data_IF_998974342138
#
_entry.id   IF_998974342138
#
_cell.length_a   1.000
_cell.length_b   1.000
_cell.length_c   1.000
_cell.angle_alpha   90.00
_cell.angle_beta   90.00
_cell.angle_gamma   90.00
#
_symmetry.space_group_name_H-M   'P 1'
#
loop_
_entity.id
_entity.type
_entity.pdbx_description
1 polymer ?
#
# COMPACT_ATOMS: atom_id res chain seq x y z
N UNK A 1 -19.19 -16.13 7.30
CA UNK A 1 -18.76 -15.44 6.22
C UNK A 1 -17.91 -14.04 6.54
N UNK A 2 -18.40 -13.36 7.68
CA UNK A 2 -17.65 -12.20 7.73
C UNK A 2 -16.13 -12.46 8.79
N UNK A 3 -15.33 -13.38 9.10
CA UNK A 3 -14.26 -13.53 9.78
C UNK A 3 -13.35 -13.45 8.18
N UNK A 4 -13.51 -14.49 7.10
CA UNK A 4 -13.00 -14.46 6.29
C UNK A 4 -12.22 -13.03 5.22
N UNK A 5 -13.55 -11.95 5.11
CA UNK A 5 -13.82 -10.69 5.07
C UNK A 5 -12.58 -10.18 5.66
N UNK A 6 -12.85 -10.23 6.88
CA UNK A 6 -11.89 -9.27 7.81
C UNK A 6 -10.32 -9.58 7.99
N UNK A 7 -9.92 -10.97 7.74
CA UNK A 7 -8.70 -11.55 6.93
C UNK A 7 -8.25 -11.16 6.11
N UNK A 8 -9.26 -10.74 5.22
CA UNK A 8 -8.64 -10.40 3.67
C UNK A 8 -8.53 -8.99 3.63
N UNK A 9 -9.57 -7.69 4.26
CA UNK A 9 -9.01 -6.65 4.52
C UNK A 9 -7.76 -6.08 4.89
N UNK A 10 -7.38 -7.17 6.65
CA UNK A 10 -6.18 -6.79 6.70
C UNK A 10 -5.20 -7.77 5.84
N UNK A 11 -5.45 -8.33 5.16
CA UNK A 11 -4.21 -8.86 4.38
C UNK A 11 -3.88 -7.63 2.83
N UNK A 12 -4.82 -7.24 2.33
CA UNK A 12 -4.89 -6.63 1.43
C UNK A 12 -4.41 -4.98 1.97
N UNK A 13 -4.59 -4.92 3.00
CA UNK A 13 -4.26 -3.53 4.12
C UNK A 13 -2.86 -3.85 4.08
N UNK A 14 -2.01 -5.02 4.55
CA UNK A 14 -0.81 -5.27 5.04
C UNK A 14 0.25 -5.19 3.91
N UNK A 15 -0.47 -5.34 1.93
CA UNK A 15 0.06 -5.63 1.55
C UNK A 15 0.36 -4.21 0.60
N UNK A 16 -0.93 -3.29 0.73
CA UNK A 16 -0.67 -1.93 0.70
C UNK A 16 0.47 -1.06 1.03
N UNK A 17 0.45 -1.54 2.57
CA UNK A 17 1.88 -0.76 3.16
C UNK A 17 3.55 -1.62 3.28
N UNK A 18 2.81 -2.86 2.62
CA UNK A 18 4.35 -3.14 2.01
C UNK A 18 4.87 -2.41 0.71
N UNK A 19 4.12 -2.21 -0.39
CA UNK A 19 3.64 -1.67 -1.57
C UNK A 19 4.16 -0.66 -1.36
N UNK A 20 3.98 0.38 -0.36
CA UNK A 20 4.56 2.02 0.05
C UNK A 20 5.87 2.17 0.25
N UNK A 21 6.07 0.86 0.90
CA UNK A 21 7.47 0.40 1.82
C UNK A 21 8.07 0.25 0.14
N UNK A 22 8.05 -0.11 -0.73
CA UNK A 22 8.58 -0.38 -1.83
C UNK A 22 8.28 0.32 -2.55
N UNK A 23 7.52 1.46 -2.59
CA UNK A 23 7.17 2.65 -3.50
C UNK A 23 8.45 3.98 -2.46
N UNK A 24 8.29 3.39 -1.52
CA UNK A 24 9.31 4.53 -0.67
C UNK A 24 10.82 4.90 -1.27
N UNK A 25 11.43 2.79 -1.39
CA UNK A 25 12.68 2.93 -1.70
C UNK A 25 12.79 3.49 -3.11
N UNK A 26 11.95 2.79 -3.82
CA UNK A 26 12.14 3.16 -5.43
C UNK A 26 12.27 4.83 -5.42
N UNK A 27 11.15 5.70 -4.68
CA UNK A 27 11.56 7.28 -4.98
C UNK A 27 12.95 7.44 -4.54
N UNK A 28 12.97 6.92 -3.43
CA UNK A 28 14.51 7.34 -2.75
C UNK A 28 15.68 7.21 -3.38
N UNK A 29 16.12 6.06 -3.94
CA UNK A 29 16.74 5.69 -5.18
C UNK A 29 16.80 6.40 -6.35
N UNK A 30 15.76 7.03 -7.04
CA UNK A 30 15.76 7.68 -7.90
C UNK A 30 15.87 9.30 -7.31
N UNK A 31 15.80 9.59 -6.32
CA UNK A 31 16.35 11.13 -5.77
C UNK A 31 17.19 10.99 -5.52
N UNK A 32 18.26 10.14 -4.43
CA UNK A 32 19.49 10.25 -4.73
C UNK A 32 20.17 10.15 -5.86
N UNK A 33 19.67 9.49 -7.34
CA UNK A 33 20.18 9.13 -8.33
C UNK A 33 20.73 10.48 -9.30
N UNK A 34 19.22 11.43 -8.94
CA UNK A 34 19.27 12.65 -9.51
C UNK A 34 20.02 13.64 -8.44
N UNK A 35 20.23 13.86 -6.96
CA UNK A 35 20.92 14.47 -6.65
C UNK A 35 21.97 14.63 -6.69
N UNK A 36 22.40 15.52 -7.07
CA UNK A 36 24.24 16.05 -7.39
C UNK A 36 24.31 16.72 -6.18
N UNK A 37 23.71 17.03 -4.99
CA UNK A 37 24.36 17.54 -4.04
C UNK A 37 24.57 16.48 -2.97
N UNK A 38 24.85 17.27 -1.14
CA UNK A 38 24.97 15.78 -0.29
C UNK A 38 23.24 16.13 0.03
N UNK A 39 22.24 14.83 0.32
CA UNK A 39 21.60 14.77 0.47
C UNK A 39 21.50 15.31 1.91
N UNK A 40 20.35 15.31 2.34
CA UNK A 40 20.03 15.58 3.74
C UNK A 40 19.56 15.04 4.45
N UNK A 41 20.39 13.98 5.48
CA UNK A 41 19.76 12.90 6.07
C UNK A 41 18.72 13.19 7.33
N UNK A 42 17.70 13.26 7.37
CA UNK A 42 16.75 13.18 8.51
C UNK A 42 16.62 11.61 9.02
N UNK A 43 16.15 11.38 10.47
CA UNK A 43 15.76 10.27 10.76
C UNK A 43 14.63 10.37 11.41
N UNK A 44 13.10 9.34 11.21
CA UNK A 44 11.99 9.36 11.33
C UNK A 44 11.90 8.73 12.56
N UNK A 45 11.53 9.25 13.73
CA UNK A 45 11.26 8.80 15.06
C UNK A 45 13.15 8.21 15.82
N UNK A 46 14.21 8.68 15.32
CA UNK A 46 15.60 8.74 15.81
C UNK A 46 15.62 7.00 15.02
N UNK A 47 15.36 6.47 14.23
CA UNK A 47 15.35 5.20 13.70
C UNK A 47 15.59 5.60 11.94
N UNK A 48 17.02 4.74 11.25
CA UNK A 48 17.29 4.49 9.83
C UNK A 48 17.10 6.30 9.17
N UNK A 49 18.00 6.63 8.29
CA UNK A 49 18.35 7.28 7.57
C UNK A 49 17.56 7.75 6.47
N UNK A 50 16.95 8.83 6.47
CA UNK A 50 15.88 8.75 5.34
C UNK A 50 16.62 9.80 4.29
N UNK A 51 17.03 9.47 3.53
CA UNK A 51 16.52 11.38 2.20
C UNK A 51 16.13 12.03 1.90
N UNK A 52 14.49 11.57 2.06
CA UNK A 52 13.02 11.98 1.71
C UNK A 52 12.78 12.95 2.90
N UNK A 53 12.19 13.98 2.73
CA UNK A 53 11.10 15.27 3.26
C UNK A 53 10.15 14.05 4.22
N UNK A 54 10.02 14.49 5.58
CA UNK A 54 9.02 13.80 6.24
C UNK A 54 7.56 13.61 5.78
N UNK A 55 7.13 14.64 5.40
CA UNK A 55 6.37 15.15 4.80
C UNK A 55 5.43 14.14 3.49
N UNK A 56 6.72 13.69 2.90
CA UNK A 56 6.72 12.66 1.87
C UNK A 56 6.34 11.25 2.71
N UNK A 57 7.19 11.28 3.22
CA UNK A 57 7.54 9.73 4.12
C UNK A 57 6.06 8.77 4.53
N UNK A 58 5.30 10.25 5.14
CA UNK A 58 3.85 10.28 5.72
C UNK A 58 3.17 9.99 4.99
N UNK A 59 3.03 10.88 4.01
CA UNK A 59 2.42 10.64 2.75
C UNK A 59 2.36 9.33 2.46
N UNK A 60 3.24 8.73 2.22
CA UNK A 60 3.52 7.68 1.51
C UNK A 60 3.12 6.43 2.40
N UNK A 61 3.17 6.26 3.17
CA UNK A 61 2.55 5.63 4.93
C UNK A 61 1.40 5.48 4.69
N UNK A 62 0.73 6.77 4.83
CA UNK A 62 -0.60 6.62 5.31
C UNK A 62 -1.18 6.42 3.80
N UNK A 63 -0.93 6.76 2.84
CA UNK A 63 -1.46 6.09 1.10
C UNK A 63 -1.53 5.26 1.15
N UNK A 64 -0.30 4.31 1.72
CA UNK A 64 0.02 2.60 1.49
C UNK A 64 -1.25 2.05 1.90
N UNK A 65 -1.63 2.66 3.43
CA UNK A 65 -2.88 2.24 4.03
C UNK A 65 -3.62 2.24 3.32
N UNK A 66 -4.28 3.26 3.47
CA UNK A 66 -5.46 3.79 2.85
C UNK A 66 -5.78 2.81 1.53
N UNK A 67 -4.95 3.10 0.46
CA UNK A 67 -4.86 2.54 -0.90
C UNK A 67 -5.17 1.00 -0.80
N UNK A 68 -4.64 0.46 -0.04
CA UNK A 68 -4.71 -1.37 0.07
C UNK A 68 -5.71 -1.49 1.59
N UNK A 69 -6.32 -0.86 1.53
CA UNK A 69 -7.78 -0.89 2.81
C UNK A 69 -8.27 -1.04 1.60
N UNK A 70 -8.47 0.00 0.59
CA UNK A 70 -9.70 0.57 -0.76
C UNK A 70 -9.82 -1.07 -1.55
N UNK A 71 -8.43 -1.23 -2.06
CA UNK A 71 -8.24 -2.32 -2.95
C UNK A 71 -8.54 -3.56 -2.45
N UNK A 72 -8.32 -3.56 -1.10
CA UNK A 72 -8.93 -4.95 -0.35
C UNK A 72 -10.28 -5.15 -0.37
N UNK A 73 -11.31 -3.79 -0.06
CA UNK A 73 -12.62 -3.25 -0.57
C UNK A 73 -13.25 -3.80 -2.05
N UNK A 74 -12.85 -3.17 -2.69
CA UNK A 74 -12.78 -3.21 -4.02
C UNK A 74 -12.60 -5.02 -4.58
N UNK A 75 -11.15 -5.61 -4.31
CA UNK A 75 -11.34 -6.72 -5.16
C UNK A 75 -12.42 -7.78 -3.89
N UNK A 76 -12.82 -7.40 -2.73
CA UNK A 76 -13.38 -8.67 -1.95
C UNK A 76 -14.98 -8.64 -2.73
N UNK A 77 -15.30 -7.03 -3.03
CA UNK A 77 -16.58 -7.04 -4.21
C UNK A 77 -16.50 -7.84 -5.71
N UNK A 78 -15.15 -7.95 -6.35
CA UNK A 78 -15.10 -8.15 -7.49
C UNK A 78 -14.90 -9.73 -7.25
N UNK A 79 -14.63 -10.61 -6.32
CA UNK A 79 -14.18 -12.06 -6.55
C UNK A 79 -15.86 -12.55 -5.85
N UNK A 80 -15.89 -11.91 -4.66
CA UNK A 80 -17.10 -12.63 -3.45
C UNK A 80 -18.45 -12.11 -4.13
N UNK A 81 -18.82 -11.18 -4.63
CA UNK A 81 -19.97 -10.55 -5.52
C UNK A 81 -20.51 -10.56 -6.59
N UNK A 82 -19.29 -10.36 -7.40
CA UNK A 82 -19.71 -10.67 -8.52
C UNK A 82 -19.31 -12.21 -9.87
N UNK A 83 -18.50 -12.78 -8.62
CA UNK A 83 -17.95 -13.85 -9.26
C UNK A 83 -18.73 -14.97 -8.60
N UNK A 84 -19.55 -14.64 -8.06
CA UNK A 84 -20.90 -15.32 -7.56
C UNK A 84 -21.80 -15.07 -8.11
N UNK A 85 -22.00 -13.90 -8.75
CA UNK A 85 -23.13 -13.90 -9.54
C UNK A 85 -22.95 -14.30 -11.12
N UNK A 86 -22.19 -14.67 -11.54
CA UNK A 86 -21.61 -14.97 -12.44
C UNK A 86 -21.80 -16.78 -12.47
N UNK A 87 -21.30 -17.35 -11.24
CA UNK A 87 -21.71 -19.06 -11.64
C UNK A 87 -22.92 -18.93 -11.57
N UNK A 88 -24.07 -18.59 -10.84
CA UNK A 88 -25.74 -18.29 -10.62
C UNK A 88 -26.27 -18.33 -11.83
N UNK A 89 -25.50 -17.04 -12.90
CA UNK A 89 -25.88 -16.81 -14.52
C UNK A 89 -25.81 -18.33 -15.32
N UNK A 90 -24.61 -18.99 -14.99
CA UNK A 90 -24.41 -19.74 -15.75
C UNK A 90 -25.36 -21.33 -15.76
N UNK A 91 -26.08 -21.27 -14.90
CA UNK A 91 -27.20 -22.25 -14.47
C UNK A 91 -28.31 -22.65 -14.48
N UNK A 92 -28.73 -21.01 -15.31
CA UNK A 92 -30.06 -21.27 -15.75
C UNK A 92 -30.12 -20.51 -17.46
#
# INVERSE_FOLDING_TARGET
MQVKKIIYYIAATFLGFLLSLLLHIAIESIYLQLSSGVPHWHSLFGVGLDALPIWLTCLLATGGILFGYWLGVVWWRIVYIEHRLWRKKKTQ
#
